data_IF_693936253356
#
_entry.id   IF_693936253356
#
_cell.length_a   1.000
_cell.length_b   1.000
_cell.length_c   1.000
_cell.angle_alpha   90.00
_cell.angle_beta   90.00
_cell.angle_gamma   90.00
#
_symmetry.space_group_name_H-M   'P 1'
#
loop_
_entity.id
_entity.type
_entity.pdbx_description
1 polymer ?
#
# COMPACT_ATOMS: atom_id res chain seq x y z
N UNK A 1 -16.91 -41.81 32.08
CA UNK A 1 -16.92 -42.65 30.69
C UNK A 1 -16.38 -44.17 30.67
N UNK A 2 -15.58 -44.10 31.11
CA UNK A 2 -14.74 -45.44 30.73
C UNK A 2 -15.37 -46.85 32.24
N UNK A 3 -15.97 -46.38 33.31
CA UNK A 3 -16.42 -46.70 34.10
C UNK A 3 -18.15 -47.57 33.64
N UNK A 4 -18.54 -45.84 33.13
CA UNK A 4 -19.79 -46.37 32.78
C UNK A 4 -20.10 -47.21 31.67
N UNK A 5 -19.23 -47.32 30.59
CA UNK A 5 -18.84 -48.32 29.47
C UNK A 5 -18.72 -49.45 30.12
N UNK A 6 -18.20 -50.10 30.80
CA UNK A 6 -17.71 -50.90 31.29
C UNK A 6 -18.85 -51.83 32.17
N UNK A 7 -19.40 -50.71 33.07
CA UNK A 7 -20.90 -51.21 33.88
C UNK A 7 -22.00 -51.74 32.40
N UNK A 8 -22.48 -51.21 31.49
CA UNK A 8 -23.11 -51.36 30.91
C UNK A 8 -22.47 -52.55 29.92
N UNK A 9 -21.76 -53.04 29.58
CA UNK A 9 -20.94 -54.07 28.82
C UNK A 9 -21.09 -55.00 29.94
N UNK A 10 -20.96 -54.84 31.02
CA UNK A 10 -21.11 -56.36 31.88
C UNK A 10 -22.52 -56.20 32.47
N UNK A 11 -23.08 -55.22 32.32
CA UNK A 11 -24.68 -55.39 32.43
C UNK A 11 -25.42 -56.45 31.09
N UNK A 12 -24.98 -56.10 30.01
CA UNK A 12 -25.15 -56.92 28.73
C UNK A 12 -24.65 -58.46 29.13
N UNK A 13 -23.19 -58.55 29.22
CA UNK A 13 -22.78 -59.83 29.59
C UNK A 13 -23.35 -61.16 30.86
N UNK A 14 -23.91 -60.04 31.90
CA UNK A 14 -24.67 -60.59 32.75
C UNK A 14 -26.10 -61.18 32.27
N UNK A 15 -26.48 -60.41 31.53
CA UNK A 15 -28.40 -60.41 30.70
C UNK A 15 -27.96 -61.64 29.99
N UNK A 16 -26.85 -61.92 29.26
CA UNK A 16 -26.42 -63.08 28.40
C UNK A 16 -26.54 -63.78 28.65
N UNK A 17 -25.79 -64.23 29.94
CA UNK A 17 -25.70 -65.54 30.87
C UNK A 17 -26.71 -65.94 31.27
N UNK A 18 -27.83 -64.85 31.76
CA UNK A 18 -28.97 -65.44 32.90
C UNK A 18 -29.99 -65.61 31.60
N UNK A 19 -30.25 -65.48 30.36
CA UNK A 19 -30.80 -65.62 29.23
C UNK A 19 -30.05 -67.37 28.53
N UNK A 20 -28.72 -67.46 28.51
CA UNK A 20 -28.48 -68.76 27.92
C UNK A 20 -28.11 -69.93 29.04
N UNK A 21 -28.30 -69.17 30.35
CA UNK A 21 -28.73 -70.23 31.58
C UNK A 21 -29.92 -70.58 31.33
N UNK A 22 -31.26 -69.67 31.61
CA UNK A 22 -32.85 -70.02 31.23
C UNK A 22 -32.81 -71.38 29.91
N UNK A 23 -31.82 -71.39 28.76
CA UNK A 23 -32.28 -71.56 27.60
C UNK A 23 -31.91 -73.20 27.68
N UNK A 24 -30.49 -73.60 28.60
CA UNK A 24 -29.90 -74.27 28.94
C UNK A 24 -30.84 -74.91 29.93
N UNK A 25 -31.59 -74.66 30.72
CA UNK A 25 -32.23 -75.23 31.70
C UNK A 25 -33.63 -75.27 31.39
N UNK A 26 -33.80 -75.52 29.62
CA UNK A 26 -35.35 -75.50 29.41
C UNK A 26 -36.55 -75.01 29.49
N UNK A 27 -36.36 -73.40 30.07
CA UNK A 27 -37.09 -72.76 30.60
C UNK A 27 -36.70 -70.92 30.05
N UNK A 28 -36.92 -71.19 28.70
CA UNK A 28 -36.91 -69.65 28.03
C UNK A 28 -37.61 -68.88 28.77
N UNK A 29 -36.56 -67.99 29.64
CA UNK A 29 -37.68 -66.16 30.04
C UNK A 29 -37.54 -65.35 28.87
N UNK A 30 -38.66 -64.74 28.51
CA UNK A 30 -38.87 -63.72 27.25
C UNK A 30 -38.64 -62.50 28.29
N UNK A 31 -38.39 -62.00 30.23
CA UNK A 31 -38.04 -61.13 30.78
C UNK A 31 -36.50 -61.31 30.49
N UNK A 32 -35.73 -62.27 30.74
CA UNK A 32 -34.57 -62.18 30.40
C UNK A 32 -33.84 -61.49 28.82
N UNK A 33 -34.74 -61.43 27.91
CA UNK A 33 -34.68 -61.53 26.80
C UNK A 33 -34.98 -60.05 26.49
N UNK A 34 -36.09 -59.95 26.94
CA UNK A 34 -36.49 -58.18 27.02
C UNK A 34 -35.20 -57.64 28.04
N UNK A 35 -34.84 -57.84 28.98
CA UNK A 35 -33.35 -57.12 30.04
C UNK A 35 -32.38 -57.37 28.95
N UNK A 36 -32.03 -58.12 28.30
CA UNK A 36 -31.20 -58.32 26.98
C UNK A 36 -30.48 -57.09 25.91
N UNK A 37 -32.05 -56.53 25.21
CA UNK A 37 -32.27 -56.09 24.64
C UNK A 37 -32.23 -54.42 25.13
N UNK A 38 -32.77 -54.43 26.31
CA UNK A 38 -32.59 -53.16 27.35
C UNK A 38 -31.02 -52.66 27.73
N UNK A 39 -30.29 -53.74 27.61
CA UNK A 39 -29.21 -53.51 28.04
C UNK A 39 -28.41 -53.16 26.97
N UNK A 40 -28.62 -53.91 25.52
CA UNK A 40 -27.85 -53.49 24.08
C UNK A 40 -28.67 -52.57 23.82
N UNK A 41 -29.90 -51.86 23.80
CA UNK A 41 -29.91 -50.20 23.68
C UNK A 41 -29.27 -49.18 24.58
N UNK A 42 -28.93 -49.53 25.84
CA UNK A 42 -27.78 -49.06 26.62
C UNK A 42 -26.63 -48.72 26.49
N UNK A 43 -26.02 -49.93 25.54
CA UNK A 43 -24.67 -49.76 25.17
C UNK A 43 -24.46 -48.56 23.57
N UNK A 44 -25.17 -48.91 23.28
CA UNK A 44 -25.39 -48.51 22.29
C UNK A 44 -25.54 -46.94 22.09
N UNK A 45 -26.46 -46.27 22.88
CA UNK A 45 -26.38 -44.93 23.55
C UNK A 45 -25.07 -44.67 23.47
N UNK A 46 -24.51 -45.58 24.51
CA UNK A 46 -22.97 -44.68 25.14
C UNK A 46 -22.05 -45.42 24.08
N UNK A 47 -21.84 -45.78 23.22
CA UNK A 47 -21.17 -45.65 21.71
C UNK A 47 -21.59 -44.16 21.15
N UNK A 48 -22.61 -44.13 20.72
CA UNK A 48 -23.30 -42.65 20.77
C UNK A 48 -22.33 -41.49 21.01
N UNK A 49 -22.70 -41.90 22.34
CA UNK A 49 -21.61 -40.84 23.49
C UNK A 49 -20.73 -40.12 23.42
N UNK A 50 -19.94 -41.88 22.93
CA UNK A 50 -18.29 -41.75 22.93
C UNK A 50 -18.16 -41.27 21.58
N UNK A 51 -18.54 -41.56 20.21
CA UNK A 51 -18.21 -41.17 19.14
C UNK A 51 -18.21 -39.21 18.93
N UNK A 52 -19.47 -39.37 19.48
CA UNK A 52 -19.52 -37.79 19.50
C UNK A 52 -18.58 -37.15 20.42
N UNK A 53 -18.48 -37.60 21.89
CA UNK A 53 -16.98 -36.86 22.78
C UNK A 53 -15.94 -37.07 21.46
N UNK A 54 -15.14 -38.17 21.22
CA UNK A 54 -14.16 -38.25 20.20
C UNK A 54 -14.20 -37.24 19.10
N UNK A 55 -15.12 -36.48 18.15
CA UNK A 55 -15.64 -35.93 17.36
C UNK A 55 -15.13 -34.39 17.77
N UNK A 56 -16.05 -34.30 18.99
CA UNK A 56 -15.86 -33.13 20.13
C UNK A 56 -14.35 -32.66 20.03
N UNK A 57 -13.25 -34.02 20.78
CA UNK A 57 -12.25 -33.62 21.07
C UNK A 57 -11.00 -33.53 20.09
N UNK A 58 -11.17 -33.74 19.02
CA UNK A 58 -10.12 -33.63 17.67
C UNK A 58 -10.82 -32.15 17.06
N UNK A 59 -11.86 -31.52 17.65
CA UNK A 59 -12.21 -30.54 16.92
C UNK A 59 -11.65 -29.66 18.17
N UNK A 60 -11.89 -29.69 19.43
CA UNK A 60 -11.19 -29.00 20.59
C UNK A 60 -9.85 -29.18 20.48
N UNK A 61 -9.03 -30.02 20.10
CA UNK A 61 -6.91 -30.05 19.87
C UNK A 61 -7.22 -29.26 18.42
N UNK A 62 -7.87 -29.28 17.43
CA UNK A 62 -7.71 -28.78 16.13
C UNK A 62 -7.96 -26.73 16.84
N UNK A 63 -8.70 -26.71 17.25
CA UNK A 63 -9.43 -25.28 17.70
C UNK A 63 -7.71 -24.64 18.55
N UNK A 64 -7.46 -25.52 19.40
CA UNK A 64 -6.10 -25.38 20.21
C UNK A 64 -4.47 -24.93 18.97
N UNK A 65 -4.80 -25.91 17.88
CA UNK A 65 -4.16 -25.99 17.64
C UNK A 65 -4.24 -24.35 16.31
N UNK A 66 -5.15 -24.13 16.04
CA UNK A 66 -4.99 -22.60 15.30
C UNK A 66 -5.02 -21.56 16.17
N UNK A 67 -5.40 -21.44 17.86
CA UNK A 67 -5.23 -20.67 18.55
C UNK A 67 -3.51 -20.27 18.58
N UNK A 68 -3.14 -21.38 19.10
CA UNK A 68 -1.57 -21.50 19.13
C UNK A 68 -0.86 -20.54 17.67
N UNK A 69 -1.10 -21.39 16.49
CA UNK A 69 -1.18 -21.10 15.71
C UNK A 69 -1.29 -19.03 15.21
N UNK A 70 -2.41 -18.82 15.81
CA UNK A 70 -2.57 -17.47 15.60
C UNK A 70 -2.02 -16.35 16.86
N UNK A 71 -1.46 -16.96 17.98
CA UNK A 71 -0.40 -16.37 18.45
C UNK A 71 0.45 -15.99 17.83
N UNK A 72 1.30 -17.25 17.53
CA UNK A 72 2.22 -16.93 16.91
C UNK A 72 2.49 -16.07 15.51
N UNK A 73 1.13 -15.90 15.15
CA UNK A 73 0.97 -15.15 13.75
C UNK A 73 1.39 -13.35 14.38
N UNK A 74 0.76 -13.53 15.69
CA UNK A 74 0.63 -12.07 16.87
C UNK A 74 2.17 -11.47 16.93
N UNK A 75 2.46 -12.83 17.71
CA UNK A 75 3.96 -12.53 17.76
C UNK A 75 4.79 -11.92 17.02
N UNK A 76 4.87 -12.33 15.81
CA UNK A 76 5.67 -12.44 14.80
C UNK A 76 5.64 -11.02 14.48
N UNK A 77 4.18 -10.32 13.89
CA UNK A 77 3.88 -9.18 13.11
C UNK A 77 4.20 -8.17 14.49
N UNK A 78 3.90 -8.42 16.14
CA UNK A 78 4.75 -7.41 16.65
C UNK A 78 6.24 -7.03 16.73
N UNK A 79 6.97 -8.25 16.57
CA UNK A 79 7.98 -8.64 16.49
C UNK A 79 8.37 -7.73 15.26
N UNK A 80 7.94 -7.82 13.97
CA UNK A 80 8.23 -7.15 12.86
C UNK A 80 7.88 -5.44 13.10
N UNK A 81 6.81 -5.10 13.83
CA UNK A 81 6.31 -4.01 14.01
C UNK A 81 7.38 -3.30 14.59
N UNK A 82 7.81 -3.92 15.85
CA UNK A 82 8.95 -3.45 16.68
C UNK A 82 10.17 -2.95 16.19
N UNK A 83 10.63 -4.16 14.81
CA UNK A 83 11.93 -4.30 14.54
C UNK A 83 11.82 -2.84 13.24
N UNK A 84 10.85 -2.71 12.27
CA UNK A 84 10.68 -1.47 11.24
C UNK A 84 10.41 -0.28 12.21
N UNK A 85 9.87 -0.38 13.34
CA UNK A 85 9.94 1.00 14.37
C UNK A 85 11.45 1.26 14.36
N UNK A 86 12.40 0.33 15.17
CA UNK A 86 13.74 0.44 15.36
C UNK A 86 14.30 1.09 14.27
N UNK A 87 14.21 0.16 13.04
CA UNK A 87 14.90 0.88 11.94
C UNK A 87 14.31 2.27 11.66
N UNK A 88 13.05 2.37 11.27
CA UNK A 88 12.84 4.17 11.39
C UNK A 88 13.58 5.23 12.63
N UNK A 89 13.85 4.77 13.59
CA UNK A 89 14.09 5.58 14.35
C UNK A 89 15.87 5.31 13.85
N UNK A 90 16.34 4.47 13.54
CA UNK A 90 18.15 4.28 13.32
C UNK A 90 18.20 4.52 12.32
N UNK A 91 16.96 5.24 10.96
CA UNK A 91 17.95 5.76 10.02
C UNK A 91 18.10 7.26 10.48
N UNK A 92 19.15 7.90 10.33
CA UNK A 92 19.87 9.11 10.51
C UNK A 92 18.52 10.51 9.78
N UNK A 93 17.51 10.66 10.12
CA UNK A 93 16.63 11.87 9.59
C UNK A 93 18.07 12.63 9.06
N UNK A 94 18.14 12.80 7.88
CA UNK A 94 19.09 13.42 6.95
C UNK A 94 19.33 14.58 7.71
N UNK A 95 19.93 15.14 8.59
CA UNK A 95 20.76 16.23 8.99
C UNK A 95 21.30 17.20 7.86
N UNK A 96 20.09 17.98 7.13
CA UNK A 96 20.77 19.29 6.12
C UNK A 96 21.87 19.09 6.65
N UNK A 97 22.65 18.89 5.61
CA UNK A 97 23.94 18.61 5.47
C UNK A 97 24.88 20.04 6.40
N UNK A 98 25.60 20.29 7.06
CA UNK A 98 25.50 21.71 7.93
C UNK A 98 26.63 22.41 7.03
N UNK A 99 26.79 22.56 5.93
CA UNK A 99 26.86 22.94 4.77
C UNK A 99 25.80 23.30 3.78
N UNK A 100 24.60 23.62 4.44
CA UNK A 100 23.90 24.28 3.81
C UNK A 100 23.97 25.63 3.35
N UNK A 101 24.21 26.05 2.27
CA UNK A 101 24.84 27.40 1.01
C UNK A 101 23.94 28.02 1.75
N UNK A 102 23.39 28.83 2.81
CA UNK A 102 22.73 30.35 2.84
C UNK A 102 22.41 30.73 1.40
N UNK A 103 21.40 30.42 0.87
CA UNK A 103 21.27 31.64 -0.41
C UNK A 103 20.07 32.40 -0.35
N UNK A 104 20.43 33.51 -0.28
CA UNK A 104 19.79 34.68 -0.52
C UNK A 104 18.58 34.08 -1.71
N UNK A 105 17.16 35.07 -1.19
CA UNK A 105 16.45 35.54 -1.87
C UNK A 105 15.81 35.62 -3.18
N UNK A 106 17.09 36.94 -3.23
CA UNK A 106 17.23 37.72 -4.68
C UNK A 106 18.16 36.43 -5.47
N UNK A 107 19.09 35.97 -5.08
CA UNK A 107 20.05 34.92 -5.70
C UNK A 107 19.21 33.84 -6.44
N UNK A 108 18.17 33.34 -5.14
CA UNK A 108 16.99 32.36 -5.57
C UNK A 108 16.06 32.36 -7.05
N UNK A 109 15.60 33.80 -6.39
CA UNK A 109 14.67 34.49 -7.51
C UNK A 109 15.18 34.93 -8.93
N UNK A 110 16.43 35.68 -8.92
CA UNK A 110 17.47 35.84 -9.89
C UNK A 110 17.81 34.95 -10.54
N UNK A 111 18.53 33.28 -10.20
CA UNK A 111 18.63 32.34 -10.98
C UNK A 111 17.43 31.73 -11.75
N UNK A 112 16.10 31.60 -10.85
CA UNK A 112 15.02 31.71 -11.38
C UNK A 112 14.69 32.11 -12.45
N UNK A 113 15.47 33.76 -12.46
CA UNK A 113 14.51 34.05 -14.03
C UNK A 113 15.25 33.59 -15.02
N UNK A 114 16.45 33.36 -14.87
CA UNK A 114 17.65 33.04 -15.89
C UNK A 114 17.13 31.56 -15.94
N UNK A 115 16.70 30.76 -15.58
CA UNK A 115 16.80 29.08 -15.85
C UNK A 115 14.89 28.97 -16.66
N UNK A 116 14.06 29.90 -16.30
CA UNK A 116 12.69 30.00 -16.47
C UNK A 116 12.29 30.43 -17.56
N UNK A 117 13.33 30.48 -18.56
CA UNK A 117 13.52 30.79 -19.93
C UNK A 117 14.17 29.43 -20.59
N UNK A 118 14.45 28.72 -20.26
CA UNK A 118 15.33 27.48 -20.51
C UNK A 118 14.86 26.12 -20.21
N UNK A 119 14.27 25.83 -19.21
CA UNK A 119 13.55 24.98 -18.53
C UNK A 119 12.33 24.31 -19.09
N UNK A 120 11.57 25.51 -20.12
CA UNK A 120 10.08 25.25 -20.80
C UNK A 120 10.42 25.52 -22.15
N UNK A 121 9.68 24.68 -22.91
CA UNK A 121 9.59 24.81 -24.49
C UNK A 121 8.99 26.19 -24.86
N UNK A 122 9.36 27.21 -25.68
CA UNK A 122 9.19 28.30 -26.07
C UNK A 122 7.78 28.78 -26.59
N UNK A 123 7.01 27.31 -26.96
CA UNK A 123 5.35 27.82 -27.17
C UNK A 123 4.91 27.07 -26.36
N UNK A 124 5.20 26.87 -25.00
CA UNK A 124 4.54 26.42 -23.64
C UNK A 124 3.60 27.65 -23.00
N UNK A 125 2.57 28.09 -23.21
CA UNK A 125 1.50 29.22 -22.55
C UNK A 125 0.82 28.27 -21.39
N UNK A 126 2.12 27.80 -20.59
CA UNK A 126 1.35 27.37 -19.51
C UNK A 126 0.59 28.87 -18.47
N UNK A 127 -1.16 28.12 -18.37
CA UNK A 127 -1.53 29.37 -17.55
C UNK A 127 -1.08 28.87 -15.83
N UNK A 128 -0.11 29.82 -15.52
CA UNK A 128 0.41 29.57 -13.79
C UNK A 128 -0.82 30.52 -13.66
N UNK A 129 -2.39 29.21 -12.97
CA UNK A 129 -3.45 29.71 -12.08
C UNK A 129 -2.61 30.21 -10.60
N UNK A 130 -2.43 31.85 -11.01
CA UNK A 130 -2.23 32.21 -9.68
C UNK A 130 -3.70 32.35 -9.67
N UNK A 131 -4.08 31.22 -8.49
CA UNK A 131 -5.46 31.13 -7.87
C UNK A 131 -5.11 31.01 -6.74
N UNK A 132 -4.97 32.06 -5.42
CA UNK A 132 -4.61 32.57 -4.15
C UNK A 132 -6.12 31.81 -3.93
N UNK A 133 -6.22 30.89 -2.64
CA UNK A 133 -7.77 30.84 -1.96
C UNK A 133 -8.16 31.95 -1.20
N UNK A 134 -8.49 32.72 -2.08
CA UNK A 134 -9.49 34.22 -1.09
C UNK A 134 -11.44 33.83 -0.96
N UNK A 135 -10.71 32.90 0.49
CA UNK A 135 -12.10 33.82 1.50
C UNK A 135 -13.24 33.24 1.21
N UNK A 136 -14.26 32.29 2.32
CA UNK A 136 -15.72 31.92 2.37
C UNK A 136 -16.49 32.49 1.88
N UNK A 137 -17.66 32.32 0.80
CA UNK A 137 -18.85 32.67 0.68
C UNK A 137 -20.07 32.00 1.40
N UNK A 138 -20.68 32.32 2.15
CA UNK A 138 -21.98 31.66 3.09
C UNK A 138 -23.05 31.66 2.20
N UNK A 139 -23.62 30.71 2.60
CA UNK A 139 -25.41 30.76 2.51
C UNK A 139 -26.52 30.74 1.28
N UNK A 140 -27.61 30.58 1.62
CA UNK A 140 -28.83 30.37 0.76
C UNK A 140 -29.03 28.85 -0.34
N UNK A 141 -29.41 28.16 -0.14
CA UNK A 141 -30.90 27.76 -0.13
C UNK A 141 -31.83 28.51 -1.28
N UNK A 142 -31.77 27.44 -2.55
CA UNK A 142 -33.24 27.33 -3.35
C UNK A 142 -33.28 25.93 -3.96
N UNK A 143 -34.62 25.58 -3.51
CA UNK A 143 -35.07 24.38 -4.35
C UNK A 143 -36.55 24.19 -4.95
N UNK A 144 -37.06 23.89 -6.22
CA UNK A 144 -38.08 23.90 -6.87
C UNK A 144 -38.09 22.15 -6.87
N UNK A 145 -39.30 21.92 -6.33
CA UNK A 145 -40.06 20.55 -6.44
C UNK A 145 -40.74 20.27 -7.14
N UNK A 146 -40.71 18.90 -7.73
CA UNK A 146 -42.05 18.28 -8.31
C UNK A 146 -41.63 16.59 -8.17
N UNK A 147 -42.70 16.35 -7.14
CA UNK A 147 -43.52 15.17 -7.03
C UNK A 147 -43.36 13.69 -7.57
N UNK A 148 -43.54 13.30 -6.50
CA UNK A 148 -44.03 11.46 -6.39
C UNK A 148 -44.76 11.57 -5.23
N UNK A 149 -45.55 10.83 -4.96
CA UNK A 149 -46.84 10.56 -4.65
C UNK A 149 -46.47 9.07 -3.53
N UNK A 150 -47.51 9.63 -2.38
CA UNK A 150 -47.35 9.09 -0.63
C UNK A 150 -47.47 7.08 -0.92
N UNK A 151 -47.03 7.04 0.25
CA UNK A 151 -46.82 5.59 0.85
C UNK A 151 -46.42 5.35 2.32
N UNK A 152 -46.20 6.40 2.84
CA UNK A 152 -46.28 6.28 4.66
C UNK A 152 -45.33 5.67 5.35
N UNK A 153 -44.46 5.94 6.25
CA UNK A 153 -43.95 6.60 7.20
C UNK A 153 -43.85 5.95 7.88
N UNK A 154 -42.98 5.15 9.46
CA UNK A 154 -41.81 6.14 9.55
C UNK A 154 -41.02 5.28 10.71
N UNK A 155 -40.23 5.88 11.39
CA UNK A 155 -39.13 6.75 11.65
C UNK A 155 -37.37 6.13 11.67
N UNK A 156 -36.87 6.96 11.59
CA UNK A 156 -34.89 7.40 11.84
C UNK A 156 -34.79 6.48 13.71
N UNK A 157 -33.38 6.44 13.93
CA UNK A 157 -32.33 6.95 13.96
C UNK A 157 -31.09 5.83 14.29
N UNK A 158 -29.60 6.16 13.89
CA UNK A 158 -28.10 6.06 14.32
C UNK A 158 -28.33 4.69 14.90
N UNK A 159 -26.89 4.02 14.70
CA UNK A 159 -25.75 4.20 13.76
C UNK A 159 -24.89 3.61 13.57
N UNK A 160 -24.15 3.27 12.69
CA UNK A 160 -22.47 2.75 12.16
C UNK A 160 -22.13 4.17 11.39
N UNK A 161 -20.79 4.51 11.66
CA UNK A 161 -20.12 5.73 10.91
C UNK A 161 -18.62 5.07 11.15
N UNK A 162 -18.33 4.06 9.91
CA UNK A 162 -16.53 4.21 9.42
C UNK A 162 -16.76 3.71 8.05
N UNK A 163 -16.27 5.14 7.72
CA UNK A 163 -16.09 5.32 6.01
C UNK A 163 -14.98 6.74 6.07
N UNK A 164 -13.43 6.54 6.22
CA UNK A 164 -12.56 7.26 6.19
C UNK A 164 -11.27 6.76 6.07
N UNK A 165 -10.69 6.39 5.01
CA UNK A 165 -10.14 5.70 4.18
C UNK A 165 -9.61 5.78 2.91
N UNK A 166 -10.35 6.62 2.16
CA UNK A 166 -10.37 6.41 0.36
C UNK A 166 -9.63 7.85 0.07
N UNK A 167 -9.40 8.48 0.89
CA UNK A 167 -8.72 9.99 0.21
C UNK A 167 -7.69 10.54 -0.18
N UNK A 168 -6.68 9.62 0.40
CA UNK A 168 -5.77 9.24 0.20
C UNK A 168 -4.50 8.90 -1.32
N UNK A 169 -5.08 7.93 -1.67
CA UNK A 169 -4.73 7.31 -3.20
C UNK A 169 -5.34 8.07 -4.12
N UNK A 170 -6.54 8.92 -3.86
CA UNK A 170 -7.26 9.63 -5.20
C UNK A 170 -6.34 10.52 -5.69
N UNK A 171 -5.81 11.94 -4.13
CA UNK A 171 -5.06 12.53 -4.17
C UNK A 171 -3.75 12.53 -5.39
N UNK A 172 -2.70 10.98 -4.94
CA UNK A 172 -1.40 10.88 -5.30
C UNK A 172 -1.65 10.66 -6.85
N UNK A 173 -2.78 9.77 -7.17
CA UNK A 173 -2.90 9.77 -8.59
C UNK A 173 -3.68 10.65 -9.70
N UNK A 174 -4.15 11.91 -8.75
CA UNK A 174 -4.26 13.10 -9.46
C UNK A 174 -3.78 13.91 -9.80
N UNK A 175 -2.32 14.09 -8.59
CA UNK A 175 -1.64 14.89 -8.97
C UNK A 175 -0.49 14.59 -9.65
N UNK A 176 -0.26 13.08 -9.91
CA UNK A 176 0.24 12.12 -11.10
C UNK A 176 -0.07 12.66 -12.33
N UNK A 177 -1.77 11.83 -12.53
CA UNK A 177 -2.67 12.67 -13.81
C UNK A 177 -2.72 14.06 -14.50
N UNK A 178 -2.39 14.87 -13.36
CA UNK A 178 -2.27 16.24 -13.93
C UNK A 178 -0.39 16.80 -14.51
N UNK A 179 0.49 16.22 -13.88
CA UNK A 179 1.94 16.18 -14.28
C UNK A 179 1.99 15.42 -15.80
N UNK A 180 1.29 14.10 -15.82
CA UNK A 180 1.32 13.59 -16.74
C UNK A 180 0.70 14.53 -18.07
N UNK A 181 -0.77 14.85 -17.93
CA UNK A 181 -1.04 16.02 -18.79
C UNK A 181 -0.55 17.23 -19.30
N UNK A 182 0.40 17.80 -17.98
CA UNK A 182 1.30 18.73 -18.70
C UNK A 182 2.46 18.39 -19.06
N UNK A 183 2.59 16.85 -19.35
CA UNK A 183 3.94 16.56 -19.58
C UNK A 183 3.50 16.02 -21.54
N UNK A 184 2.29 16.11 -21.78
CA UNK A 184 2.07 15.05 -23.04
C UNK A 184 2.00 15.96 -23.67
N UNK A 185 1.25 17.33 -23.88
CA UNK A 185 1.95 18.24 -24.85
C UNK A 185 3.50 18.85 -25.08
N UNK A 186 4.10 18.53 -24.07
CA UNK A 186 5.77 18.67 -24.18
C UNK A 186 6.15 17.90 -25.00
N UNK A 187 6.16 16.33 -25.26
CA UNK A 187 6.38 15.33 -26.00
C UNK A 187 6.53 15.48 -27.55
N UNK A 188 5.71 16.18 -27.28
CA UNK A 188 5.53 16.37 -29.04
C UNK A 188 5.99 17.44 -30.02
N UNK A 189 6.92 18.33 -28.77
CA UNK A 189 7.56 19.21 -29.43
C UNK A 189 8.98 19.39 -29.52
N UNK A 190 9.91 19.23 -30.78
CA UNK A 190 11.00 19.23 -30.64
C UNK A 190 12.32 19.94 -30.02
N UNK A 191 11.96 19.88 -28.80
CA UNK A 191 12.35 20.84 -27.31
C UNK A 191 13.16 19.89 -26.88
N UNK A 192 14.95 19.69 -26.44
CA UNK A 192 15.80 19.35 -25.94
C UNK A 192 16.42 20.16 -24.54
N UNK A 193 16.08 20.05 -23.29
CA UNK A 193 16.34 20.63 -22.08
C UNK A 193 18.15 21.39 -22.19
N UNK A 194 18.96 20.76 -23.16
CA UNK A 194 19.92 21.04 -23.19
C UNK A 194 20.29 21.76 -24.56
N UNK A 195 22.02 22.39 -24.45
CA UNK A 195 22.13 22.94 -25.67
C UNK A 195 21.81 22.61 -26.86
N UNK A 196 21.66 22.66 -28.06
CA UNK A 196 21.96 22.19 -29.02
C UNK A 196 23.01 22.36 -30.05
N UNK A 197 23.52 21.20 -30.87
CA UNK A 197 24.82 20.92 -31.58
C UNK A 197 25.30 21.80 -31.97
N UNK A 198 24.30 22.70 -32.84
CA UNK A 198 24.79 23.90 -33.14
C UNK A 198 25.28 24.96 -32.32
N UNK A 199 25.03 25.32 -31.42
CA UNK A 199 25.35 25.61 -29.78
C UNK A 199 26.93 25.31 -29.19
N UNK A 200 26.81 24.05 -29.31
CA UNK A 200 28.13 23.39 -28.62
C UNK A 200 29.14 23.34 -30.06
N UNK A 201 28.81 23.24 -31.19
CA UNK A 201 30.07 24.04 -32.01
C UNK A 201 30.14 24.94 -32.58
N UNK A 202 29.71 25.90 -32.00
CA UNK A 202 29.65 27.65 -32.00
C UNK A 202 30.43 28.20 -30.60
N UNK A 203 30.63 26.93 -29.64
CA UNK A 203 31.25 27.07 -28.88
C UNK A 203 32.49 27.35 -27.62
N UNK A 204 33.10 28.45 -27.28
CA UNK A 204 34.85 28.22 -27.43
C UNK A 204 35.68 26.96 -27.02
N UNK A 205 34.78 26.04 -26.50
CA UNK A 205 35.42 24.74 -26.59
C UNK A 205 35.53 24.36 -28.07
N UNK A 206 34.95 24.34 -28.96
CA UNK A 206 35.00 23.96 -30.01
C UNK A 206 35.56 24.21 -31.14
N UNK A 207 35.59 25.83 -30.91
CA UNK A 207 37.06 26.56 -31.90
C UNK A 207 38.33 26.06 -31.16
N UNK A 208 38.58 25.96 -30.15
CA UNK A 208 40.04 25.67 -29.74
C UNK A 208 40.28 23.89 -30.15
N UNK A 209 39.34 23.18 -30.10
CA UNK A 209 39.32 21.89 -31.01
C UNK A 209 39.65 21.59 -32.37
N UNK A 210 39.26 22.70 -33.04
CA UNK A 210 39.46 22.87 -34.21
C UNK A 210 40.78 23.24 -34.40
N UNK A 211 40.99 24.37 -33.84
CA UNK A 211 42.84 24.70 -33.25
C UNK A 211 43.79 23.92 -33.69
N UNK A 212 43.28 22.62 -32.79
CA UNK A 212 44.07 21.81 -32.53
C UNK A 212 44.47 20.30 -33.27
N UNK A 213 42.94 20.32 -34.24
CA UNK A 213 42.86 19.64 -35.48
C UNK A 213 43.54 20.15 -36.50
N UNK A 214 43.55 21.19 -36.75
CA UNK A 214 44.53 22.15 -37.55
C UNK A 214 45.99 22.46 -37.42
N UNK A 215 46.25 21.60 -36.45
CA UNK A 215 47.70 21.87 -36.06
C UNK A 215 48.14 23.46 -35.46
N UNK A 216 47.03 24.35 -35.28
CA UNK A 216 47.46 25.67 -34.66
C UNK A 216 47.70 25.19 -33.13
N UNK A 217 48.45 25.95 -32.49
CA UNK A 217 48.36 26.34 -30.65
C UNK A 217 47.59 27.27 -30.00
N UNK A 218 46.26 26.35 -30.00
CA UNK A 218 45.37 27.27 -29.02
C UNK A 218 45.83 28.52 -28.08
N UNK A 219 47.33 28.43 -27.91
CA UNK A 219 47.62 29.58 -26.88
C UNK A 219 48.68 30.93 -27.43
N UNK A 220 48.34 30.46 -29.02
CA UNK A 220 49.39 31.30 -29.68
C UNK A 220 48.81 32.16 -30.43
N UNK A 221 47.11 31.78 -30.53
CA UNK A 221 46.22 33.00 -31.07
C UNK A 221 45.66 33.77 -30.27
N UNK A 222 45.84 35.22 -30.54
CA UNK A 222 44.98 36.18 -30.06
C UNK A 222 44.09 36.20 -29.81
N UNK A 223 43.28 36.14 -28.72
CA UNK A 223 41.61 36.48 -28.75
C UNK A 223 41.02 37.10 -29.96
N UNK A 224 40.07 36.93 -30.42
CA UNK A 224 39.44 38.35 -31.39
C UNK A 224 39.27 39.70 -30.69
N UNK A 225 38.65 39.58 -29.55
CA UNK A 225 39.20 41.07 -28.71
C UNK A 225 40.46 41.70 -28.80
N UNK A 226 41.50 40.69 -28.97
CA UNK A 226 42.69 41.73 -28.37
C UNK A 226 43.45 41.54 -29.91
N UNK A 227 43.23 41.07 -30.76
CA UNK A 227 43.30 41.10 -32.57
C UNK A 227 42.64 42.25 -33.08
N UNK A 228 41.41 42.86 -32.20
CA UNK A 228 40.96 44.14 -32.86
C UNK A 228 41.45 45.04 -31.83
N UNK A 229 41.94 44.93 -30.98
CA UNK A 229 42.79 46.12 -29.84
C UNK A 229 44.16 46.51 -30.41
N UNK A 230 44.78 45.47 -30.96
CA UNK A 230 46.15 45.54 -32.40
C UNK A 230 45.99 46.21 -33.16
N UNK A 231 44.96 45.48 -34.05
CA UNK A 231 44.96 46.32 -35.55
C UNK A 231 44.39 47.73 -35.23
N UNK A 232 43.71 48.44 -34.15
CA UNK A 232 43.45 49.89 -33.29
C UNK A 232 44.48 50.50 -32.98
N UNK A 233 45.27 49.30 -32.73
CA UNK A 233 46.36 50.15 -32.20
C UNK A 233 47.79 50.71 -33.40
N UNK A 234 47.61 49.57 -34.74
CA UNK A 234 48.55 49.68 -35.73
C UNK A 234 47.83 50.90 -36.85
N UNK A 235 46.54 50.99 -36.77
CA UNK A 235 45.93 52.00 -37.79
C UNK A 235 46.04 52.81 -37.54
N UNK A 236 46.25 53.46 -36.27
CA UNK A 236 46.79 54.87 -35.45
C UNK A 236 48.49 55.35 -35.73
N UNK A 237 49.14 54.26 -36.48
CA UNK A 237 50.68 54.40 -36.33
C UNK A 237 50.96 54.64 -38.18
N UNK A 238 49.94 54.80 -39.19
CA UNK A 238 49.91 54.67 -40.88
C UNK A 238 49.59 56.98 -40.73
#
# INVERSE_FOLDING_TARGET
MLSLFQTRFQRLETALNTLVESVAAYNPSVSAADALVAADEDLDKSLEQLAVHHANYSRILELRATADALDEKIKSTLRTLADTRKELLDIPAAQSTANTRQVGVEELLSYAKFISKTTVPPTFRGHISTELPSQPQSAAVDAPMTQITNGMATPAQNGDNTSTSEQAEQNGNRAVAEAKAMLEPLSQLDWVPWPSQQVILMGALATVQGMIEDGIDPTTVLSAEEQEAADRYNGRRL
#
